data_IF_354558560957
#
_entry.id   IF_354558560957
#
_cell.length_a   1.000
_cell.length_b   1.000
_cell.length_c   1.000
_cell.angle_alpha   90.00
_cell.angle_beta   90.00
_cell.angle_gamma   90.00
#
_symmetry.space_group_name_H-M   'P 1'
#
loop_
_entity.id
_entity.type
_entity.pdbx_description
1 polymer ?
#
# COMPACT_ATOMS: atom_id res chain seq x y z
N UNK A 1 -1.89 28.51 1.29
CA UNK A 1 -2.09 26.79 1.00
C UNK A 1 -3.69 26.59 1.11
N UNK A 2 -3.96 25.71 0.00
CA UNK A 2 -5.63 25.37 0.22
C UNK A 2 -6.11 25.16 1.61
N UNK A 3 -7.13 25.24 2.11
CA UNK A 3 -7.37 24.45 3.67
C UNK A 3 -7.58 23.60 4.17
N UNK A 4 -6.96 23.80 5.08
CA UNK A 4 -6.60 22.54 6.01
C UNK A 4 -5.56 21.94 5.64
N UNK A 5 -4.57 22.50 5.75
CA UNK A 5 -2.64 22.67 5.41
C UNK A 5 -1.94 21.10 4.96
N UNK A 6 -3.02 20.83 3.74
CA UNK A 6 -2.31 20.31 2.52
C UNK A 6 -1.72 21.52 1.83
N UNK A 7 -0.34 21.36 0.92
CA UNK A 7 0.18 22.73 0.52
C UNK A 7 0.02 22.22 -1.09
N UNK A 8 -0.31 21.17 -1.49
CA UNK A 8 -0.87 20.94 -2.93
C UNK A 8 -1.67 21.64 -4.04
N UNK A 9 -1.16 22.12 -4.71
CA UNK A 9 -1.78 22.98 -6.15
C UNK A 9 -2.43 22.06 -6.87
N UNK A 10 -2.88 21.20 -6.96
CA UNK A 10 -3.32 19.83 -7.35
C UNK A 10 -4.27 19.27 -6.63
N UNK A 11 -5.54 18.48 -7.26
CA UNK A 11 -5.98 17.39 -6.28
C UNK A 11 -5.19 16.10 -6.10
N UNK A 12 -4.41 15.88 -7.29
CA UNK A 12 -3.33 14.96 -7.17
C UNK A 12 -1.92 15.25 -6.44
N UNK A 13 -2.08 16.15 -6.42
CA UNK A 13 -0.48 16.83 -5.39
C UNK A 13 -0.71 16.79 -3.94
N UNK A 14 -2.56 16.63 -3.55
CA UNK A 14 -2.88 16.80 -1.95
C UNK A 14 -3.35 15.69 -1.89
N UNK A 15 -3.64 14.22 -3.35
CA UNK A 15 -3.80 13.19 -2.24
C UNK A 15 -2.50 12.34 -2.32
N UNK A 16 -1.43 12.55 -3.25
CA UNK A 16 -0.14 12.43 -2.91
C UNK A 16 0.48 12.74 -1.59
N UNK A 17 0.50 13.98 -1.14
CA UNK A 17 0.85 14.50 0.10
C UNK A 17 0.13 13.76 0.98
N UNK A 18 -0.99 13.82 0.91
CA UNK A 18 -1.96 13.09 2.32
C UNK A 18 -1.14 11.13 2.54
N UNK A 19 -1.47 10.82 1.05
CA UNK A 19 -1.14 9.32 1.11
C UNK A 19 0.59 9.18 1.77
N UNK A 20 1.24 9.77 1.28
CA UNK A 20 2.95 10.10 1.92
C UNK A 20 2.62 9.98 3.02
N UNK A 21 2.02 10.92 3.61
CA UNK A 21 2.09 11.63 5.36
C UNK A 21 1.76 10.04 6.04
N UNK A 22 0.33 9.95 5.73
CA UNK A 22 0.19 8.10 6.17
C UNK A 22 1.01 6.85 5.89
N UNK A 23 1.65 6.96 5.03
CA UNK A 23 3.11 5.81 4.59
C UNK A 23 4.20 6.38 5.69
N UNK A 24 4.49 7.39 6.23
CA UNK A 24 5.69 8.17 7.27
C UNK A 24 5.01 7.80 8.16
N UNK A 25 3.67 7.65 8.82
CA UNK A 25 3.08 7.22 9.87
C UNK A 25 3.27 5.77 9.93
N UNK A 26 2.98 5.17 9.03
CA UNK A 26 2.89 3.18 9.49
C UNK A 26 4.04 3.13 9.43
N UNK A 27 5.15 3.22 8.30
CA UNK A 27 6.53 3.13 8.91
C UNK A 27 6.87 3.42 9.61
N UNK A 28 6.82 4.16 10.71
CA UNK A 28 7.23 4.44 11.72
C UNK A 28 7.13 3.31 13.25
N UNK A 29 6.28 2.74 12.86
CA UNK A 29 6.21 1.14 13.60
C UNK A 29 5.94 0.19 12.96
N UNK A 30 6.69 0.08 11.41
CA UNK A 30 6.59 -1.02 10.91
C UNK A 30 8.16 -1.80 11.33
N UNK A 31 7.92 -2.64 11.62
CA UNK A 31 9.28 -3.66 11.93
C UNK A 31 9.85 -4.59 10.64
N UNK A 32 10.79 -4.23 10.12
CA UNK A 32 11.25 -5.12 8.74
C UNK A 32 12.39 -4.06 9.00
N UNK A 33 13.71 -5.17 8.10
CA UNK A 33 15.12 -4.51 7.50
C UNK A 33 14.64 -4.77 6.46
N UNK A 34 14.05 -5.08 5.68
CA UNK A 34 13.87 -5.11 4.11
C UNK A 34 13.22 -4.12 3.94
N UNK A 35 13.13 -3.03 2.52
CA UNK A 35 12.21 -2.21 2.39
C UNK A 35 10.94 -3.23 1.44
N UNK A 36 9.64 -1.99 2.14
CA UNK A 36 8.63 -2.69 2.01
C UNK A 36 8.29 -1.83 1.09
N UNK A 37 7.78 -1.87 -0.95
CA UNK A 37 7.48 -0.84 -1.85
C UNK A 37 5.61 -1.61 -1.70
N UNK A 38 5.14 0.44 -1.69
CA UNK A 38 3.68 0.14 -1.28
C UNK A 38 3.40 0.96 -2.85
N UNK A 39 1.88 0.17 -3.48
CA UNK A 39 1.80 1.40 -5.05
C UNK A 39 0.51 1.49 -4.05
N UNK A 40 0.07 2.81 -5.13
CA UNK A 40 -1.26 3.77 -4.61
C UNK A 40 -1.98 4.12 -5.77
N UNK A 41 -2.98 3.94 -6.27
CA UNK A 41 -3.48 4.33 -6.87
C UNK A 41 -4.97 5.61 -6.58
N UNK A 42 -6.09 6.08 -7.24
CA UNK A 42 -6.97 7.04 -7.12
C UNK A 42 -7.91 6.69 -7.79
N UNK A 43 -7.70 5.53 -8.72
CA UNK A 43 -8.85 5.29 -9.91
C UNK A 43 -9.85 5.03 -9.07
N UNK A 44 -10.96 4.80 -9.79
CA UNK A 44 -12.26 4.69 -9.67
C UNK A 44 -12.61 3.51 -8.40
N UNK A 45 -13.36 3.56 -7.48
CA UNK A 45 -14.01 2.11 -7.25
C UNK A 45 -15.84 2.58 -7.18
N UNK A 46 -15.83 1.02 -7.16
CA UNK A 46 -17.05 0.96 -7.06
C UNK A 46 -18.01 1.77 -5.44
N UNK A 47 -19.55 2.75 -6.24
CA UNK A 47 -19.57 3.58 -5.45
C UNK A 47 -21.31 3.75 -6.26
N UNK A 48 -22.30 4.11 -5.19
CA UNK A 48 -23.59 4.61 -5.94
C UNK A 48 -24.14 5.82 -5.42
N UNK A 49 -25.09 6.06 -5.20
CA UNK A 49 -25.30 7.92 -4.44
C UNK A 49 -25.43 7.08 -3.16
N UNK A 50 -25.73 6.30 -2.48
CA UNK A 50 -25.89 6.27 -1.06
C UNK A 50 -24.96 5.24 -0.34
N UNK A 51 -23.52 4.72 -0.98
CA UNK A 51 -22.56 3.69 -0.57
C UNK A 51 -21.57 3.86 -1.84
N UNK A 52 -20.53 3.43 -1.09
CA UNK A 52 -19.36 2.61 -2.12
C UNK A 52 -18.29 2.90 -1.21
N UNK A 53 -16.87 1.85 -2.00
CA UNK A 53 -15.67 1.41 -1.42
C UNK A 53 -15.26 2.84 -1.18
N UNK A 54 -14.12 2.88 -0.30
CA UNK A 54 -13.54 4.39 0.15
C UNK A 54 -12.42 3.90 -0.38
N UNK A 55 -11.83 2.50 -0.07
CA UNK A 55 -10.52 2.18 -0.32
C UNK A 55 -10.02 0.75 -0.38
N UNK A 56 -9.42 -0.13 -0.83
CA UNK A 56 -9.14 -1.02 -0.47
C UNK A 56 -7.17 -1.55 -0.78
N UNK A 57 -6.95 -2.66 0.06
CA UNK A 57 -5.44 -3.29 -0.30
C UNK A 57 -5.68 -4.10 0.07
N UNK A 58 -4.36 -4.72 -0.56
CA UNK A 58 -4.07 -5.99 -1.12
C UNK A 58 -2.40 -6.57 -0.48
N UNK A 59 -1.84 -7.61 -0.43
CA UNK A 59 -0.35 -7.80 -0.80
C UNK A 59 -0.67 -7.96 -2.25
N UNK A 60 0.39 -7.84 -3.12
CA UNK A 60 0.73 -8.29 -4.35
C UNK A 60 1.34 -9.70 -4.58
N UNK A 61 1.70 -10.02 -3.89
CA UNK A 61 2.38 -11.47 -3.85
C UNK A 61 2.00 -12.56 -2.41
N UNK A 62 1.69 -13.58 -2.63
CA UNK A 62 1.93 -14.56 -1.59
C UNK A 62 2.83 -15.06 -1.76
N UNK A 63 3.57 -15.48 -0.60
CA UNK A 63 5.01 -16.46 -0.82
C UNK A 63 4.72 -17.32 0.85
N UNK A 64 5.41 -18.45 0.51
CA UNK A 64 5.08 -19.66 0.87
C UNK A 64 6.88 -20.57 0.76
N UNK A 65 7.25 -21.73 2.12
CA UNK A 65 8.30 -22.24 1.92
C UNK A 65 9.23 -21.85 1.87
N UNK A 66 9.72 -20.66 2.00
CA UNK A 66 10.90 -20.10 2.73
C UNK A 66 11.36 -19.91 3.81
N UNK A 67 13.11 -19.88 4.29
CA UNK A 67 13.82 -19.69 5.45
C UNK A 67 12.84 -19.20 6.37
N UNK A 68 12.20 -19.46 7.40
CA UNK A 68 11.73 -19.15 8.92
C UNK A 68 10.60 -18.91 8.38
N UNK A 69 9.84 -19.40 7.13
CA UNK A 69 8.21 -20.16 7.20
C UNK A 69 7.56 -21.08 7.97
N UNK A 70 6.65 -20.94 8.35
CA UNK A 70 5.81 -22.46 9.07
C UNK A 70 5.23 -23.19 8.21
N UNK A 71 5.67 -24.54 8.17
CA UNK A 71 4.82 -25.59 7.15
C UNK A 71 3.03 -24.82 6.85
N UNK A 72 3.07 -25.18 5.76
CA UNK A 72 1.67 -25.45 5.48
C UNK A 72 0.65 -23.87 5.45
N UNK A 73 1.74 -22.47 5.25
CA UNK A 73 1.36 -21.16 5.70
C UNK A 73 1.46 -20.54 4.36
N UNK A 74 0.50 -19.50 4.44
CA UNK A 74 0.76 -18.52 3.07
C UNK A 74 1.32 -17.08 4.03
N UNK A 75 2.09 -16.13 3.22
CA UNK A 75 1.83 -15.12 3.99
C UNK A 75 2.48 -14.11 2.72
N UNK A 76 1.67 -13.18 2.97
CA UNK A 76 2.23 -11.31 2.43
C UNK A 76 3.37 -11.38 2.02
N UNK A 77 4.00 -10.88 0.72
CA UNK A 77 5.07 -10.62 0.64
C UNK A 77 5.99 -9.59 1.47
N UNK A 78 5.19 -8.33 2.37
CA UNK A 78 6.23 -7.67 2.99
C UNK A 78 6.14 -8.36 3.96
N UNK A 79 4.81 -9.61 4.56
CA UNK A 79 5.34 -9.87 6.19
C UNK A 79 6.49 -11.25 5.56
N UNK A 80 6.61 -11.76 4.43
CA UNK A 80 7.47 -13.24 4.11
C UNK A 80 9.14 -12.11 4.32
N UNK A 81 9.33 -11.11 3.69
CA UNK A 81 10.61 -10.52 3.36
C UNK A 81 10.74 -10.44 4.52
N UNK A 82 10.35 -9.56 5.68
CA UNK A 82 10.75 -9.22 6.49
C UNK A 82 11.03 -10.62 7.88
N UNK A 83 10.25 -11.43 7.50
CA UNK A 83 10.77 -12.68 8.08
C UNK A 83 11.83 -12.97 7.57
N UNK A 84 12.31 -13.52 5.96
CA UNK A 84 13.23 -14.15 5.85
C UNK A 84 14.85 -13.24 5.78
N UNK A 85 14.40 -11.31 5.95
CA UNK A 85 15.44 -10.56 5.94
C UNK A 85 15.87 -10.44 4.72
N UNK A 86 15.54 -10.74 3.26
CA UNK A 86 15.05 -10.25 2.18
C UNK A 86 14.17 -10.31 1.18
N UNK A 87 14.34 -9.44 0.49
CA UNK A 87 13.00 -9.73 -0.76
C UNK A 87 13.13 -10.92 -1.25
N UNK A 88 11.92 -11.48 -1.34
CA UNK A 88 11.56 -13.21 -1.80
C UNK A 88 10.68 -12.71 -3.02
N UNK A 89 10.32 -11.92 -3.70
CA UNK A 89 10.10 -11.64 -5.07
C UNK A 89 10.82 -10.61 -5.84
N UNK A 90 11.92 -10.58 -6.27
CA UNK A 90 12.67 -9.54 -6.81
C UNK A 90 12.22 -9.25 -8.22
N UNK A 91 10.61 -9.20 -8.41
CA UNK A 91 10.53 -8.74 -10.04
C UNK A 91 11.17 -7.49 -10.06
N UNK A 92 11.88 -6.80 -11.13
CA UNK A 92 11.87 -5.55 -11.48
C UNK A 92 10.28 -5.04 -12.14
N UNK A 93 9.72 -5.53 -12.78
CA UNK A 93 8.53 -5.16 -13.52
C UNK A 93 7.32 -5.00 -12.66
N UNK A 94 7.21 -5.43 -11.17
CA UNK A 94 6.05 -6.18 -10.28
C UNK A 94 6.77 -5.29 -9.05
N UNK A 95 7.34 -4.88 -8.69
CA UNK A 95 8.36 -4.38 -7.16
C UNK A 95 7.61 -3.95 -6.30
N UNK A 96 5.86 -4.03 -6.58
CA UNK A 96 5.33 -4.05 -4.88
C UNK A 96 5.43 -5.43 -4.40
N UNK A 97 5.01 -4.80 -2.73
CA UNK A 97 4.44 -6.06 -1.72
C UNK A 97 3.07 -6.03 -1.55
N UNK A 98 2.43 -4.91 -1.62
CA UNK A 98 1.30 -3.80 -1.29
C UNK A 98 0.59 -3.13 -2.16
N UNK A 99 -0.39 -3.37 -3.05
CA UNK A 99 -1.01 -2.53 -3.70
C UNK A 99 -2.09 -2.01 -2.54
N UNK A 100 -2.42 -0.30 -3.06
CA UNK A 100 -3.51 0.28 -2.02
C UNK A 100 -4.62 0.86 -3.44
N UNK A 101 -5.65 1.59 -3.16
CA UNK A 101 -6.41 1.91 -4.03
C UNK A 101 -7.73 2.58 -3.37
N UNK A 102 -7.71 4.09 -3.97
CA UNK A 102 -8.59 4.52 -2.45
C UNK A 102 -9.67 5.37 -3.89
N UNK A 103 -11.14 5.38 -3.79
CA UNK A 103 -12.00 5.95 -4.46
C UNK A 103 -12.00 7.08 -5.05
N UNK A 104 -11.35 7.34 -6.45
CA UNK A 104 -10.92 8.72 -6.51
C UNK A 104 -11.93 9.83 -7.11
N UNK A 105 -13.73 9.02 -7.24
CA UNK A 105 -14.72 9.49 -7.33
C UNK A 105 -15.26 10.15 -6.46
N UNK A 106 -15.18 9.61 -4.81
CA UNK A 106 -15.81 10.30 -3.99
C UNK A 106 -15.97 11.43 -3.67
N UNK A 107 -16.98 12.40 -2.99
CA UNK A 107 -17.27 13.33 -2.47
C UNK A 107 -17.17 14.16 -3.92
N UNK A 108 -17.43 13.77 -4.96
CA UNK A 108 -17.22 14.51 -6.70
C UNK A 108 -19.06 15.00 -6.61
#
# INVERSE_FOLDING_TARGET
>A
APLGGNPGRSVGEQRRIAYQYAMDLWGAVLQSNVEIKVYASFARLTCTATGGTLGQAGPNWIVNDFPGSKPNTLYPSALGDAIAGQDLVPDPSDPADVFSQFNGDLGK
#
